data_IF_562580218512
#
_entry.id   IF_562580218512
#
_cell.length_a   1.000
_cell.length_b   1.000
_cell.length_c   1.000
_cell.angle_alpha   90.00
_cell.angle_beta   90.00
_cell.angle_gamma   90.00
#
_symmetry.space_group_name_H-M   'P 1'
#
loop_
_entity.id
_entity.type
_entity.pdbx_description
1 polymer ?
#
# COMPACT_ATOMS: atom_id res chain seq x y z
N UNK A 1 3.11 4.66 13.33
CA UNK A 1 2.12 5.33 12.78
C UNK A 1 2.69 6.70 13.39
N UNK A 2 2.62 7.99 13.16
CA UNK A 2 2.45 9.47 12.80
C UNK A 2 1.43 10.05 12.43
N UNK A 3 0.84 10.87 13.49
CA UNK A 3 -0.65 12.05 13.24
C UNK A 3 -0.29 13.03 12.53
N UNK A 4 -0.82 13.39 12.18
CA UNK A 4 -0.73 14.76 11.29
C UNK A 4 0.10 15.94 12.20
N UNK A 5 -0.15 15.93 13.69
CA UNK A 5 0.45 16.42 14.09
C UNK A 5 2.06 16.04 14.78
N UNK A 6 2.68 15.35 13.60
CA UNK A 6 4.00 14.72 14.62
C UNK A 6 3.52 13.92 15.85
N UNK A 7 2.54 13.26 16.41
CA UNK A 7 3.07 12.78 17.22
C UNK A 7 2.91 11.41 16.78
N UNK A 8 3.73 10.67 17.43
CA UNK A 8 4.25 9.28 17.29
C UNK A 8 3.67 8.35 17.75
N UNK A 9 2.49 8.11 17.52
CA UNK A 9 1.27 6.82 18.14
C UNK A 9 1.92 5.62 18.40
N UNK A 10 2.61 5.04 17.34
CA UNK A 10 3.53 3.69 17.75
C UNK A 10 4.43 3.58 17.12
N UNK A 11 5.34 3.69 17.99
CA UNK A 11 6.44 3.20 18.11
C UNK A 11 7.45 2.23 18.49
N UNK A 12 7.96 1.44 17.67
CA UNK A 12 8.65 0.03 18.33
C UNK A 12 7.98 -1.27 17.98
N UNK A 13 6.68 -1.33 17.01
CA UNK A 13 5.99 -2.45 16.61
C UNK A 13 6.76 -3.22 15.83
N UNK A 14 7.57 -4.41 16.47
CA UNK A 14 7.68 -5.63 16.11
C UNK A 14 6.66 -6.06 15.37
N UNK A 15 6.87 -6.25 13.83
CA UNK A 15 5.64 -7.15 13.39
C UNK A 15 5.84 -8.39 13.61
N UNK A 16 4.70 -9.12 14.02
CA UNK A 16 4.75 -10.43 14.12
C UNK A 16 4.95 -11.18 13.09
N UNK A 17 6.46 -11.85 13.09
CA UNK A 17 6.86 -12.80 11.85
C UNK A 17 6.71 -12.22 10.39
N UNK A 18 7.95 -12.85 9.38
CA UNK A 18 7.81 -12.73 8.03
C UNK A 18 6.65 -13.19 7.30
N UNK A 19 5.53 -13.42 7.89
CA UNK A 19 4.65 -14.38 6.91
C UNK A 19 3.10 -13.41 6.59
N UNK A 20 3.10 -12.00 7.23
CA UNK A 20 2.07 -11.24 7.00
C UNK A 20 2.27 -10.05 5.98
N UNK A 21 1.52 -9.51 5.23
CA UNK A 21 1.54 -8.13 4.48
C UNK A 21 0.05 -7.86 4.75
N UNK A 22 0.52 -6.14 4.36
CA UNK A 22 -0.52 -5.40 4.35
C UNK A 22 -2.06 -5.64 3.36
N UNK A 23 -2.94 -6.44 3.34
CA UNK A 23 -4.46 -6.31 2.91
C UNK A 23 -4.48 -4.87 2.64
N UNK A 24 -5.09 -4.04 3.92
CA UNK A 24 -5.45 -2.01 3.73
C UNK A 24 -5.48 -2.31 5.01
N UNK A 25 -6.39 -0.59 4.98
CA UNK A 25 -6.94 -0.05 6.43
C UNK A 25 -8.42 0.21 5.98
N UNK A 26 -9.14 -0.13 7.18
CA UNK A 26 -10.36 -0.18 6.89
C UNK A 26 -10.94 0.23 8.55
N UNK A 27 -12.33 0.71 8.68
CA UNK A 27 -12.71 0.69 10.00
C UNK A 27 -11.90 0.83 11.10
N UNK A 28 -10.77 2.14 11.11
CA UNK A 28 -9.84 1.70 12.19
C UNK A 28 -8.80 0.51 12.61
N UNK A 29 -9.07 -0.40 11.98
CA UNK A 29 -8.17 -1.72 12.07
C UNK A 29 -7.30 -1.63 10.42
N UNK A 30 -5.60 -2.11 10.81
CA UNK A 30 -4.88 -2.45 10.07
C UNK A 30 -5.13 -3.74 10.08
N UNK A 31 -5.50 -3.77 8.17
CA UNK A 31 -5.84 -5.41 7.63
C UNK A 31 -4.60 -6.22 7.58
N UNK A 32 -4.15 -6.93 8.01
CA UNK A 32 -2.74 -7.95 7.58
C UNK A 32 -3.28 -9.08 6.93
N UNK A 33 -2.81 -9.73 5.62
CA UNK A 33 -2.99 -10.78 5.15
C UNK A 33 -1.58 -11.87 5.40
N UNK A 34 -2.11 -13.08 5.59
CA UNK A 34 -0.70 -14.42 5.72
C UNK A 34 -0.76 -14.30 4.07
N UNK A 35 1.00 -14.60 4.01
CA UNK A 35 1.51 -14.71 2.94
C UNK A 35 2.17 -16.49 3.08
N UNK A 36 2.35 -17.39 2.15
CA UNK A 36 3.14 -18.36 2.24
C UNK A 36 4.40 -18.55 1.60
N UNK A 37 5.36 -18.88 2.10
CA UNK A 37 6.67 -19.34 1.07
C UNK A 37 6.85 -19.20 -0.18
N UNK A 38 5.93 -20.08 -0.76
CA UNK A 38 5.21 -20.71 -2.19
C UNK A 38 4.20 -20.07 -2.47
N UNK A 39 3.43 -19.26 -1.98
CA UNK A 39 1.84 -18.72 -2.76
C UNK A 39 1.65 -17.10 -2.08
N UNK A 40 1.29 -16.56 -3.12
CA UNK A 40 0.67 -15.10 -2.71
C UNK A 40 -0.20 -15.33 -1.43
N UNK A 41 -0.59 -16.15 -1.39
CA UNK A 41 -2.27 -16.41 -0.51
C UNK A 41 -2.15 -17.33 0.68
N UNK A 42 -2.21 -17.67 1.41
CA UNK A 42 -2.16 -18.19 2.82
C UNK A 42 -3.70 -18.26 3.74
N UNK A 43 -4.30 -18.81 4.63
CA UNK A 43 -4.93 -18.87 5.46
C UNK A 43 -4.81 -18.18 6.71
N UNK A 44 -4.88 -17.02 7.31
CA UNK A 44 -4.38 -15.95 7.87
C UNK A 44 -4.90 -14.46 7.53
N UNK A 45 -5.75 -13.73 8.63
CA UNK A 45 -6.37 -13.03 8.53
C UNK A 45 -5.84 -11.60 9.83
N UNK A 46 -4.99 -11.36 9.86
CA UNK A 46 -4.83 -10.26 11.22
C UNK A 46 -5.46 -8.56 11.51
N UNK A 47 -6.10 -8.47 12.38
CA UNK A 47 -6.49 -7.23 12.31
C UNK A 47 -6.14 -6.33 13.41
N UNK A 48 -5.74 -5.47 13.89
CA UNK A 48 -5.03 -4.88 14.84
C UNK A 48 -5.91 -3.36 14.62
N UNK A 49 -6.40 -2.82 15.81
CA UNK A 49 -7.17 -1.82 16.20
C UNK A 49 -6.09 -0.85 15.95
N UNK A 50 -5.87 0.25 15.33
CA UNK A 50 -4.97 1.50 14.98
C UNK A 50 -4.67 2.54 16.32
N UNK A 51 -6.02 2.59 16.74
CA UNK A 51 -5.90 3.28 18.45
C UNK A 51 -5.29 2.65 19.29
N UNK A 52 -5.65 1.50 19.42
CA UNK A 52 -5.08 0.37 20.09
C UNK A 52 -4.44 -0.64 20.06
N UNK A 53 -3.26 -1.11 19.61
CA UNK A 53 -2.30 -1.68 19.19
C UNK A 53 -1.97 -3.22 19.95
N UNK A 54 -2.75 -3.45 21.36
CA UNK A 54 -2.40 -4.03 21.69
C UNK A 54 -3.83 -4.97 21.40
N UNK A 55 -4.99 -4.40 20.77
CA UNK A 55 -6.38 -5.55 20.58
C UNK A 55 -5.90 -5.95 19.18
N UNK A 56 -5.52 -6.93 19.28
CA UNK A 56 -5.48 -7.57 17.89
C UNK A 56 -6.36 -8.97 17.54
N UNK A 57 -6.95 -9.44 16.76
CA UNK A 57 -8.24 -10.73 16.49
C UNK A 57 -7.09 -11.17 15.01
N UNK A 58 -7.16 -12.32 15.39
CA UNK A 58 -6.29 -13.00 14.26
C UNK A 58 -7.60 -14.27 14.03
N UNK A 59 -7.38 -14.34 12.41
CA UNK A 59 -7.91 -15.59 11.98
C UNK A 59 -7.58 -16.80 10.92
N UNK A 60 -7.05 -17.63 11.79
CA UNK A 60 -6.21 -18.19 10.92
C UNK A 60 -6.95 -19.36 9.71
N UNK A 61 -7.80 -19.70 9.94
CA UNK A 61 -8.92 -20.71 9.12
C UNK A 61 -9.60 -20.18 8.17
N UNK A 62 -9.14 -19.04 7.88
CA UNK A 62 -9.52 -17.88 6.46
C UNK A 62 -8.70 -16.90 5.87
N UNK A 63 -9.08 -17.57 4.48
CA UNK A 63 -8.38 -16.29 3.33
C UNK A 63 -8.87 -15.32 3.36
N UNK A 64 -7.95 -14.17 3.41
CA UNK A 64 -8.37 -13.10 2.75
C UNK A 64 -8.73 -13.35 1.43
N UNK A 65 -9.91 -12.48 0.76
CA UNK A 65 -10.12 -12.10 -0.43
C UNK A 65 -10.30 -10.80 -1.19
N UNK A 66 -10.94 -9.82 -0.71
CA UNK A 66 -11.10 -8.59 -0.70
C UNK A 66 -11.60 -7.81 0.45
N UNK A 67 -11.64 -6.57 0.65
CA UNK A 67 -12.13 -5.33 1.37
C UNK A 67 -13.05 -4.82 0.83
N UNK A 68 -14.43 -4.75 1.32
CA UNK A 68 -15.59 -4.70 0.84
C UNK A 68 -16.18 -3.68 1.81
N UNK A 69 -16.96 -2.76 1.08
CA UNK A 69 -18.20 -2.31 2.34
C UNK A 69 -17.99 -1.37 3.58
N UNK A 70 -18.22 -2.45 4.98
CA UNK A 70 -17.37 -2.14 5.96
C UNK A 70 -17.15 -3.32 6.96
N UNK A 71 -16.69 -4.17 6.09
CA UNK A 71 -15.92 -5.45 5.97
C UNK A 71 -15.20 -6.22 4.90
N UNK A 72 -14.41 -7.38 5.03
CA UNK A 72 -13.75 -8.36 4.67
C UNK A 72 -14.94 -9.30 3.71
N UNK A 73 -14.39 -9.66 2.20
CA UNK A 73 -14.80 -10.94 1.80
C UNK A 73 -13.36 -11.98 2.18
N UNK A 74 -13.54 -12.98 2.50
CA UNK A 74 -13.11 -13.95 3.32
C UNK A 74 -13.74 -15.30 2.95
N UNK A 75 -12.64 -16.37 2.46
CA UNK A 75 -12.91 -17.37 2.39
C UNK A 75 -12.45 -18.71 3.14
N UNK A 76 -12.90 -19.60 3.93
CA UNK A 76 -12.68 -20.68 4.81
C UNK A 76 -11.69 -21.58 4.19
N UNK A 77 -10.28 -22.00 4.73
CA UNK A 77 -9.26 -22.67 3.98
C UNK A 77 -9.53 -23.80 3.88
N UNK A 78 -10.74 -25.04 4.18
CA UNK A 78 -11.14 -25.85 3.76
C UNK A 78 -11.84 -26.14 2.89
N UNK A 79 -12.66 -24.87 2.49
CA UNK A 79 -13.72 -25.18 1.07
C UNK A 79 -12.83 -24.69 -0.11
N UNK A 80 -12.97 -25.64 -1.28
CA UNK A 80 -12.32 -25.32 -2.33
C UNK A 80 -13.33 -24.62 -2.84
N UNK A 81 -13.18 -23.80 -4.00
CA UNK A 81 -13.14 -22.35 -4.68
C UNK A 81 -15.18 -22.68 -4.70
N UNK A 82 -15.33 -21.36 -4.67
CA UNK A 82 -17.41 -21.09 -4.33
C UNK A 82 -17.95 -20.37 -3.28
N UNK A 83 -17.38 -20.83 -2.26
CA UNK A 83 -17.94 -20.06 -1.06
C UNK A 83 -17.21 -18.74 -0.19
N UNK A 84 -17.82 -17.96 -0.43
CA UNK A 84 -17.28 -16.38 0.13
C UNK A 84 -18.46 -16.09 1.10
N UNK A 85 -17.43 -15.59 2.27
CA UNK A 85 -18.17 -14.92 3.83
C UNK A 85 -18.24 -13.26 3.89
N UNK A 86 -18.75 -13.04 4.84
CA UNK A 86 -18.32 -11.71 4.97
C UNK A 86 -18.12 -11.23 6.02
N UNK A 87 -16.94 -10.70 6.68
CA UNK A 87 -16.66 -10.69 7.86
C UNK A 87 -17.30 -9.00 7.75
N UNK A 88 -17.78 -8.96 8.81
CA UNK A 88 -18.29 -7.36 9.29
C UNK A 88 -16.74 -6.75 10.15
N UNK A 89 -16.27 -5.65 10.11
CA UNK A 89 -15.41 -4.90 10.28
C UNK A 89 -15.54 -3.87 11.46
N UNK A 90 -17.33 -4.04 11.71
CA UNK A 90 -17.64 -3.12 13.16
C UNK A 90 -17.97 -4.07 14.19
N UNK A 91 -18.54 -4.93 14.08
CA UNK A 91 -19.45 -6.08 14.73
C UNK A 91 -18.65 -7.55 14.84
N UNK A 92 -17.53 -7.32 14.40
CA UNK A 92 -16.35 -8.75 14.24
C UNK A 92 -17.12 -9.91 13.77
N UNK A 93 -18.39 -10.18 13.64
CA UNK A 93 -19.04 -11.27 13.39
C UNK A 93 -19.02 -11.24 11.74
N UNK A 94 -19.12 -12.99 11.17
CA UNK A 94 -19.24 -13.34 9.49
C UNK A 94 -21.04 -13.40 9.77
N UNK A 95 -21.45 -12.18 8.68
CA UNK A 95 -22.49 -12.30 8.20
C UNK A 95 -22.93 -12.59 6.92
N UNK A 96 -24.26 -13.34 6.63
CA UNK A 96 -24.58 -14.09 5.49
C UNK A 96 -25.23 -12.24 4.48
N UNK A 97 -24.02 -12.27 4.07
CA UNK A 97 -24.70 -10.98 2.92
C UNK A 97 -24.86 -11.15 1.73
N UNK A 98 -26.10 -11.17 0.73
CA UNK A 98 -26.25 -11.04 -0.59
C UNK A 98 -25.06 -10.46 -1.05
N UNK A 99 -24.27 -11.48 -2.40
CA UNK A 99 -22.95 -10.74 -3.03
C UNK A 99 -23.56 -9.59 -3.74
N UNK A 100 -24.77 -9.62 -4.23
CA UNK A 100 -24.89 -8.35 -5.23
C UNK A 100 -25.40 -7.15 -4.54
N UNK A 101 -25.28 -7.10 -2.91
CA UNK A 101 -24.99 -5.73 -2.38
C UNK A 101 -24.05 -5.52 -1.71
N UNK A 102 -22.85 -6.35 -2.33
CA UNK A 102 -21.82 -5.93 -1.67
C UNK A 102 -20.79 -4.92 -2.74
N UNK A 103 -20.80 -3.97 -1.84
CA UNK A 103 -19.92 -2.56 -2.56
C UNK A 103 -18.38 -2.79 -2.52
N UNK A 104 -17.71 -2.85 -3.28
CA UNK A 104 -16.33 -2.63 -3.50
C UNK A 104 -15.61 -1.62 -2.15
N UNK A 105 -14.91 -2.13 -1.42
CA UNK A 105 -14.26 -0.72 -0.58
C UNK A 105 -13.25 0.43 -1.38
N UNK A 106 -13.37 1.34 -1.92
CA UNK A 106 -12.83 1.77 -1.71
C UNK A 106 -11.52 2.60 -1.14
N UNK A 107 -10.74 1.43 -1.49
CA UNK A 107 -9.24 1.59 -0.56
C UNK A 107 -8.47 3.26 -0.78
N UNK A 108 -8.32 4.16 0.58
CA UNK A 108 -7.94 4.65 0.14
C UNK A 108 -6.21 4.51 -0.21
N UNK A 109 -5.82 3.46 -0.18
CA UNK A 109 -4.55 3.14 -0.18
C UNK A 109 -4.42 2.57 -1.60
N UNK A 110 -3.34 3.50 -2.70
CA UNK A 110 -3.33 3.39 -4.06
C UNK A 110 -2.23 3.00 -4.02
N UNK A 111 -1.29 1.79 -4.68
CA UNK A 111 -0.24 1.26 -5.23
C UNK A 111 -0.08 2.14 -6.44
N UNK A 112 1.01 2.35 -7.00
CA UNK A 112 1.67 2.31 -8.21
C UNK A 112 1.27 1.45 -9.23
N UNK A 113 1.40 1.87 -10.62
CA UNK A 113 0.72 1.39 -11.28
C UNK A 113 2.28 1.51 -12.11
N UNK A 114 2.83 0.13 -12.75
CA UNK A 114 3.90 0.26 -13.60
C UNK A 114 3.75 1.13 -15.33
N UNK A 115 4.12 2.28 -15.30
CA UNK A 115 4.10 2.49 -16.67
C UNK A 115 4.51 2.01 -17.99
N UNK A 116 3.92 1.13 -18.83
CA UNK A 116 4.52 0.67 -19.39
C UNK A 116 4.33 1.28 -21.05
N UNK A 117 3.78 2.55 -21.10
CA UNK A 117 3.65 3.02 -22.32
C UNK A 117 4.73 3.85 -23.01
N UNK A 118 4.25 4.85 -23.99
CA UNK A 118 5.67 5.80 -24.41
C UNK A 118 5.57 6.76 -23.36
N UNK A 119 6.76 6.66 -22.67
CA UNK A 119 7.43 8.06 -22.27
C UNK A 119 7.20 9.35 -22.58
N UNK A 120 6.90 10.30 -21.57
CA UNK A 120 5.99 11.54 -22.26
C UNK A 120 7.13 12.42 -22.76
N UNK A 121 7.40 13.41 -23.68
CA UNK A 121 8.81 13.99 -24.12
C UNK A 121 9.33 14.58 -22.93
N UNK A 122 8.31 15.19 -21.76
CA UNK A 122 8.97 15.96 -20.92
C UNK A 122 9.39 15.17 -19.44
N UNK A 123 9.76 13.68 -19.66
CA UNK A 123 10.21 12.51 -18.79
C UNK A 123 11.34 12.53 -19.34
N UNK A 124 11.90 12.47 -20.70
CA UNK A 124 13.13 12.21 -21.13
C UNK A 124 14.09 12.51 -20.86
N UNK A 125 14.20 14.07 -20.38
CA UNK A 125 15.21 14.68 -19.77
C UNK A 125 15.95 14.03 -18.83
N UNK A 126 14.87 13.14 -18.16
CA UNK A 126 15.26 12.95 -16.61
C UNK A 126 16.31 11.38 -16.82
N UNK A 127 17.32 10.85 -16.13
CA UNK A 127 18.01 9.78 -16.55
C UNK A 127 17.79 8.63 -15.89
N UNK A 128 16.20 8.42 -16.03
CA UNK A 128 15.79 7.31 -15.36
C UNK A 128 16.39 6.00 -15.67
N UNK A 129 16.83 4.81 -14.39
CA UNK A 129 17.20 3.92 -14.17
C UNK A 129 16.22 2.88 -14.02
N UNK A 130 15.38 2.07 -15.01
CA UNK A 130 14.52 1.20 -14.71
C UNK A 130 12.87 1.57 -14.88
N UNK A 131 11.89 0.85 -14.19
CA UNK A 131 10.95 1.24 -14.34
C UNK A 131 10.50 2.65 -13.98
N UNK A 132 9.06 2.82 -14.25
CA UNK A 132 8.56 4.33 -14.18
C UNK A 132 7.21 3.85 -13.68
N UNK A 133 7.00 4.25 -12.25
CA UNK A 133 5.65 4.29 -11.72
C UNK A 133 4.97 5.44 -11.64
N UNK A 134 3.43 5.12 -12.15
CA UNK A 134 2.69 6.31 -12.18
C UNK A 134 1.41 6.15 -11.12
N UNK A 135 1.25 7.27 -10.69
CA UNK A 135 -0.60 7.06 -9.85
C UNK A 135 -1.32 8.48 -10.58
N UNK A 136 -2.44 8.79 -10.64
CA UNK A 136 -3.33 10.06 -11.19
C UNK A 136 -3.88 10.30 -9.66
N UNK A 137 -3.82 11.76 -9.53
CA UNK A 137 -4.12 12.16 -8.54
C UNK A 137 -4.93 13.45 -8.86
N UNK A 138 -6.31 13.65 -8.41
CA UNK A 138 -7.05 14.67 -9.69
C UNK A 138 -6.82 15.05 -10.53
N UNK A 139 -6.50 15.74 -11.18
CA UNK A 139 -5.98 16.71 -12.30
C UNK A 139 -4.61 16.23 -12.79
N UNK A 140 -3.97 15.64 -11.85
CA UNK A 140 -2.19 15.28 -11.77
C UNK A 140 -1.93 14.18 -11.96
N UNK A 141 -0.72 13.99 -12.45
CA UNK A 141 -0.05 12.57 -12.34
C UNK A 141 1.02 12.55 -11.80
N UNK A 142 1.58 11.23 -10.87
CA UNK A 142 2.40 11.31 -10.20
C UNK A 142 3.47 10.36 -10.55
N UNK A 143 4.82 10.61 -11.11
CA UNK A 143 5.70 9.75 -11.98
C UNK A 143 6.65 9.79 -10.89
N UNK A 144 7.24 8.46 -10.73
CA UNK A 144 8.26 8.30 -10.03
C UNK A 144 9.31 7.26 -10.33
N UNK A 145 10.23 7.44 -10.05
CA UNK A 145 11.42 6.40 -10.85
C UNK A 145 12.79 6.64 -9.91
N UNK A 146 13.49 5.84 -10.26
CA UNK A 146 15.03 5.79 -10.00
C UNK A 146 15.99 6.29 -10.77
N UNK A 147 16.78 6.89 -10.15
CA UNK A 147 18.24 7.13 -11.36
C UNK A 147 19.08 7.23 -10.23
N UNK A 148 20.06 7.49 -10.82
CA UNK A 148 21.76 7.41 -10.12
C UNK A 148 22.68 8.42 -10.04
N UNK A 149 23.06 8.72 -9.00
CA UNK A 149 23.85 9.59 -8.59
C UNK A 149 25.33 9.58 -9.28
N UNK A 150 25.58 10.73 -9.08
CA UNK A 150 27.28 10.75 -9.02
C UNK A 150 28.26 9.67 -8.38
N UNK A 151 27.83 9.23 -7.50
CA UNK A 151 28.27 8.43 -6.33
C UNK A 151 27.85 6.54 -6.74
N UNK A 152 27.15 6.12 -8.03
CA UNK A 152 26.63 5.31 -8.51
C UNK A 152 25.80 4.95 -7.36
N UNK A 153 25.19 5.39 -6.61
CA UNK A 153 23.81 5.00 -5.71
C UNK A 153 22.60 5.14 -5.96
N UNK A 154 21.68 4.77 -5.84
CA UNK A 154 20.34 4.62 -6.36
C UNK A 154 19.32 6.25 -5.62
N UNK A 155 18.73 6.41 -6.63
CA UNK A 155 17.49 7.89 -6.09
C UNK A 155 16.60 7.75 -6.45
N UNK A 156 15.47 8.39 -5.51
CA UNK A 156 13.85 7.88 -5.74
C UNK A 156 13.97 9.79 -6.34
N UNK A 157 13.33 9.75 -7.27
CA UNK A 157 12.68 11.05 -8.07
C UNK A 157 11.03 10.97 -8.04
N UNK A 158 10.62 12.20 -7.90
CA UNK A 158 9.04 12.49 -7.35
C UNK A 158 8.84 13.51 -8.62
N UNK A 159 7.90 12.77 -9.48
CA UNK A 159 7.49 14.28 -10.25
C UNK A 159 5.71 14.55 -10.93
N UNK A 160 5.47 15.53 -10.76
CA UNK A 160 4.27 15.43 -10.44
C UNK A 160 3.93 16.84 -11.85
N UNK A 161 3.28 16.33 -12.93
CA UNK A 161 2.48 16.58 -13.92
C UNK A 161 1.43 16.73 -14.40
N UNK A 162 0.76 17.62 -15.13
CA UNK A 162 -0.51 17.49 -15.81
C UNK A 162 -0.82 16.85 -17.20
N UNK A 163 -1.02 16.57 -18.10
CA UNK A 163 -1.09 16.05 -19.29
C UNK A 163 -0.34 16.78 -19.88
N UNK A 164 0.41 18.13 -19.89
CA UNK A 164 1.51 18.77 -21.04
C UNK A 164 2.51 18.98 -20.15
N UNK A 165 2.67 19.22 -19.11
CA UNK A 165 3.53 19.63 -18.38
C UNK A 165 4.20 19.40 -17.26
N UNK A 166 5.47 19.70 -16.41
CA UNK A 166 5.83 19.26 -15.14
C UNK A 166 5.28 20.32 -14.22
N UNK A 167 4.53 20.16 -13.35
CA UNK A 167 4.10 20.97 -12.40
C UNK A 167 5.02 21.41 -11.08
N UNK A 168 5.72 20.02 -10.72
CA UNK A 168 7.00 19.74 -9.64
C UNK A 168 7.65 18.67 -9.88
N UNK A 169 8.86 19.08 -9.43
CA UNK A 169 9.71 17.68 -9.18
C UNK A 169 10.48 17.68 -7.87
N UNK A 170 11.33 16.21 -6.73
CA UNK A 170 11.70 16.79 -5.72
C UNK A 170 12.45 15.53 -6.06
N UNK A 171 13.60 15.19 -5.37
CA UNK A 171 14.50 14.59 -4.95
C UNK A 171 14.30 13.73 -3.82
N UNK A 172 13.17 12.53 -3.80
CA UNK A 172 12.59 12.45 -1.83
C UNK A 172 13.46 11.39 -1.44
N UNK A 173 14.58 10.78 -1.77
CA UNK A 173 15.11 10.15 -1.56
C UNK A 173 16.37 9.79 -2.00
N UNK A 174 17.78 10.20 -1.37
CA UNK A 174 19.24 9.71 -1.85
C UNK A 174 19.72 8.89 -1.24
N UNK A 175 21.54 8.06 -1.78
CA UNK A 175 21.98 7.23 -1.49
C UNK A 175 21.88 6.37 -0.90
N UNK A 176 20.44 5.14 -1.84
CA UNK A 176 20.07 3.88 -1.80
C UNK A 176 21.27 2.93 -2.18
N UNK A 177 21.96 1.97 -1.64
CA UNK A 177 22.52 0.73 -2.06
C UNK A 177 22.01 -0.02 -3.10
N UNK A 178 20.50 0.13 -2.82
CA UNK A 178 19.83 -1.06 -3.40
C UNK A 178 18.60 -0.65 -4.09
N UNK A 179 17.68 -0.68 -5.23
CA UNK A 179 16.32 -1.06 -5.71
C UNK A 179 15.67 -1.97 -4.86
N UNK A 180 14.23 -0.87 -4.27
CA UNK A 180 13.38 -1.83 -4.21
C UNK A 180 11.79 -1.87 -5.08
N UNK A 181 10.71 -2.97 -4.36
CA UNK A 181 9.84 -3.15 -5.36
C UNK A 181 8.95 -2.31 -4.61
N UNK A 182 7.94 -1.57 -5.20
CA UNK A 182 6.93 -1.00 -4.77
C UNK A 182 7.21 0.18 -4.01
N UNK A 183 8.28 0.74 -4.36
CA UNK A 183 8.81 1.96 -3.86
C UNK A 183 7.75 3.01 -3.06
N UNK A 184 6.52 3.11 -3.20
CA UNK A 184 6.02 4.29 -2.13
C UNK A 184 4.24 3.22 -2.64
N UNK A 185 3.14 4.43 -1.72
CA UNK A 185 1.42 4.22 -1.80
C UNK A 185 1.43 5.13 -1.52
N UNK A 186 -0.20 5.75 -2.07
CA UNK A 186 -0.90 6.76 -1.29
C UNK A 186 -1.35 6.61 -0.81
N UNK A 187 -1.93 7.16 0.47
CA UNK A 187 -2.92 7.65 1.08
C UNK A 187 -3.60 8.99 0.75
N UNK A 188 -4.94 9.02 0.51
CA UNK A 188 -5.32 10.22 -0.33
C UNK A 188 -4.90 11.01 -1.53
N UNK A 189 -3.90 12.27 -1.10
CA UNK A 189 -3.03 12.99 -1.45
C UNK A 189 -2.04 13.14 -0.88
N UNK A 190 -1.61 11.92 0.07
CA UNK A 190 -0.33 11.71 0.25
C UNK A 190 0.60 10.93 -0.18
N UNK A 191 1.96 10.99 -0.62
CA UNK A 191 2.80 9.75 -1.15
C UNK A 191 3.54 9.48 0.45
N UNK A 192 3.42 8.51 1.01
CA UNK A 192 4.30 7.44 1.56
C UNK A 192 5.37 6.67 0.62
N UNK A 193 6.75 6.90 1.06
CA UNK A 193 7.79 5.80 0.67
C UNK A 193 7.96 4.71 1.41
N UNK A 194 8.67 3.98 0.38
CA UNK A 194 8.85 2.76 1.17
C UNK A 194 10.71 2.90 1.17
N UNK A 195 11.48 3.05 1.63
CA UNK A 195 12.98 3.02 1.82
C UNK A 195 13.61 1.96 3.29
N UNK A 196 14.79 1.71 2.80
CA UNK A 196 15.84 1.55 3.75
C UNK A 196 16.39 2.25 4.58
N UNK A 197 17.07 3.44 3.88
CA UNK A 197 18.19 4.63 4.65
C UNK A 197 16.96 5.32 5.64
N UNK A 198 15.81 5.38 5.70
CA UNK A 198 15.27 5.82 7.03
C UNK A 198 13.74 4.91 7.35
N UNK A 199 14.21 4.47 8.36
CA UNK A 199 12.96 3.48 9.54
C UNK A 199 11.98 4.55 9.57
N UNK A 200 11.61 5.30 8.55
CA UNK A 200 10.54 6.74 8.20
C UNK A 200 9.59 6.23 7.27
N UNK A 201 8.35 7.17 7.59
CA UNK A 201 7.55 6.85 6.83
C UNK A 201 7.75 8.42 6.04
N UNK A 202 8.20 8.78 5.38
CA UNK A 202 8.27 10.33 5.00
C UNK A 202 7.09 10.51 3.98
N UNK A 203 6.07 11.59 4.46
CA UNK A 203 5.26 11.50 3.63
C UNK A 203 5.38 13.00 2.59
N UNK A 204 5.25 13.09 1.42
CA UNK A 204 5.50 14.73 0.78
C UNK A 204 3.39 14.57 0.67
N UNK A 205 3.06 16.25 0.80
CA UNK A 205 1.72 16.43 0.29
C UNK A 205 1.75 16.87 -1.08
N UNK A 206 0.78 16.17 -1.97
CA UNK A 206 0.82 16.41 -3.74
C UNK A 206 -0.16 17.41 -3.90
#
# INVERSE_FOLDING_TARGET
VITFEETYVLRDFKAIAKEWVLGGIQCKKLILKKIAHNSPIDAGIQLINCYNPQQQETWFNYTFINMVDQGLLIRPKVIAEGLQLFLNLQTMLIESKNENSIKPYASALVYPIIYNGEIPLFLKDFPIDGEIWINRVNDHFIWVFYEKDKDNCYQIRLVQSTKEKITATTLAVSKLGLKFFNIYFLIHEQIFLLTDNKREFVSYLV
#
